data_IF_168432955447
#
_entry.id   IF_168432955447
#
_cell.length_a   1.000
_cell.length_b   1.000
_cell.length_c   1.000
_cell.angle_alpha   90.00
_cell.angle_beta   90.00
_cell.angle_gamma   90.00
#
_symmetry.space_group_name_H-M   'P 1'
#
loop_
_entity.id
_entity.type
_entity.pdbx_description
1 polymer ?
#
# COMPACT_ATOMS: atom_id res chain seq x y z
N UNK A 1 21.88 -6.37 3.99
CA UNK A 1 22.54 -7.15 5.29
C UNK A 1 21.04 -7.53 5.97
N UNK A 2 20.98 -8.48 6.27
CA UNK A 2 19.97 -9.29 6.97
C UNK A 2 19.99 -8.62 8.43
N UNK A 3 19.07 -8.87 9.30
CA UNK A 3 18.92 -8.66 10.63
C UNK A 3 19.36 -9.46 11.13
N UNK A 4 20.44 -9.06 12.70
CA UNK A 4 21.46 -10.20 13.28
C UNK A 4 20.64 -11.07 14.02
N UNK A 5 20.79 -11.80 14.59
CA UNK A 5 20.56 -13.27 15.34
C UNK A 5 19.95 -12.74 16.69
N UNK A 6 18.54 -13.18 17.11
CA UNK A 6 17.72 -12.90 18.81
C UNK A 6 19.06 -13.76 19.50
N UNK A 7 19.63 -13.07 20.47
CA UNK A 7 20.36 -13.34 21.80
C UNK A 7 19.44 -14.39 22.48
N UNK A 8 18.46 -14.32 22.10
CA UNK A 8 17.31 -15.18 23.23
C UNK A 8 16.34 -16.43 21.76
N UNK A 9 16.22 -17.74 22.16
CA UNK A 9 15.13 -18.50 21.91
C UNK A 9 14.16 -17.92 21.63
N UNK A 10 13.23 -18.03 19.95
CA UNK A 10 12.49 -17.61 19.70
C UNK A 10 11.59 -18.90 19.09
N UNK A 11 10.19 -18.44 19.23
CA UNK A 11 9.52 -19.96 18.82
C UNK A 11 8.74 -19.13 17.54
N UNK A 12 8.57 -19.66 16.64
CA UNK A 12 7.90 -19.04 15.94
C UNK A 12 6.68 -19.66 15.67
N UNK A 13 5.42 -18.50 15.75
CA UNK A 13 4.06 -18.49 16.18
C UNK A 13 2.76 -18.04 15.17
N UNK A 14 3.53 -16.90 13.57
CA UNK A 14 2.54 -16.20 13.02
C UNK A 14 3.60 -15.77 12.11
N UNK A 15 3.03 -15.99 10.84
CA UNK A 15 3.62 -14.89 9.39
C UNK A 15 2.46 -14.58 9.34
N UNK A 16 2.50 -12.80 9.00
CA UNK A 16 2.06 -12.44 7.72
C UNK A 16 3.00 -11.95 6.34
N UNK A 17 2.20 -12.51 5.69
CA UNK A 17 2.57 -11.96 3.73
C UNK A 17 1.93 -11.05 3.45
N UNK A 18 2.86 -9.82 3.23
CA UNK A 18 2.13 -8.79 2.24
C UNK A 18 2.64 -8.69 0.91
N UNK A 19 1.96 -8.79 -0.17
CA UNK A 19 2.39 -9.07 -1.41
C UNK A 19 1.66 -7.69 -2.59
N UNK A 20 2.20 -6.85 -2.92
CA UNK A 20 1.59 -5.68 -3.58
C UNK A 20 2.58 -5.92 -4.95
N UNK A 21 1.73 -6.06 -6.33
CA UNK A 21 2.10 -6.02 -7.27
C UNK A 21 1.62 -4.31 -8.30
N UNK A 22 2.29 -3.79 -8.86
CA UNK A 22 1.78 -2.60 -9.64
C UNK A 22 1.69 -3.47 -11.41
N UNK A 23 1.24 -2.42 -11.94
CA UNK A 23 0.89 -2.10 -13.31
C UNK A 23 0.12 -1.20 -13.79
N UNK A 24 0.67 -1.06 -15.37
CA UNK A 24 0.48 0.17 -16.04
C UNK A 24 -0.94 -0.39 -16.69
N UNK A 25 -2.19 0.24 -17.07
CA UNK A 25 -3.46 0.28 -17.85
C UNK A 25 -3.07 0.48 -19.46
N UNK A 26 -3.71 -0.19 -20.20
CA UNK A 26 -3.63 0.44 -21.85
C UNK A 26 -4.86 2.27 -22.07
N UNK A 27 -5.60 1.97 -20.55
CA UNK A 27 -6.46 2.92 -21.01
C UNK A 27 -6.02 4.24 -20.15
N UNK A 28 -4.56 4.54 -19.26
CA UNK A 28 -3.72 4.89 -19.16
C UNK A 28 -3.77 5.26 -17.32
N UNK A 29 -4.86 4.46 -16.96
CA UNK A 29 -4.51 4.26 -15.15
C UNK A 29 -3.40 3.53 -14.72
N UNK A 30 -3.34 3.42 -13.94
CA UNK A 30 -2.63 2.18 -13.19
C UNK A 30 -3.14 1.53 -11.78
N UNK A 31 -2.84 0.15 -11.77
CA UNK A 31 -3.21 -1.07 -10.82
C UNK A 31 -2.35 -0.83 -9.56
N UNK A 32 -2.74 -1.40 -8.84
CA UNK A 32 -1.89 -2.28 -7.64
C UNK A 32 -3.11 -3.25 -7.17
N UNK A 33 -2.47 -4.63 -7.05
CA UNK A 33 -2.84 -5.53 -6.33
C UNK A 33 -2.44 -5.96 -5.25
N UNK A 34 -2.78 -5.62 -3.86
CA UNK A 34 -2.17 -6.01 -2.77
C UNK A 34 -3.10 -7.11 -2.06
N UNK A 35 -1.89 -8.41 -1.70
CA UNK A 35 -3.14 -9.28 -0.75
C UNK A 35 -1.79 -9.53 0.72
N UNK A 36 -2.89 -9.45 1.93
CA UNK A 36 -2.49 -9.93 2.61
C UNK A 36 -2.69 -11.28 2.46
N UNK A 37 -1.87 -12.15 3.68
CA UNK A 37 -1.90 -13.69 3.83
C UNK A 37 -1.37 -13.84 5.40
N UNK A 38 -2.35 -14.29 6.28
CA UNK A 38 -1.77 -14.35 7.58
C UNK A 38 -1.92 -16.14 7.79
N UNK A 39 -0.64 -16.50 8.26
CA UNK A 39 -0.43 -18.20 8.43
C UNK A 39 -0.44 -18.10 10.18
N UNK A 40 -0.54 -19.15 10.59
CA UNK A 40 -0.25 -19.45 12.25
C UNK A 40 0.69 -20.89 11.83
N UNK A 41 1.52 -21.25 13.03
CA UNK A 41 1.91 -22.57 13.11
C UNK A 41 1.60 -23.55 14.26
N UNK A 42 -0.05 -23.44 14.50
CA UNK A 42 -0.54 -24.31 15.26
C UNK A 42 -2.01 -24.44 14.74
N UNK A 43 -2.56 -24.75 14.99
CA UNK A 43 -4.16 -24.72 15.06
C UNK A 43 -5.00 -23.82 15.72
N UNK A 44 -5.76 -23.25 15.06
CA UNK A 44 -6.67 -22.77 15.37
C UNK A 44 -8.43 -23.24 15.95
N UNK A 45 -8.83 -23.30 16.55
CA UNK A 45 -9.91 -23.17 17.00
C UNK A 45 -10.76 -22.45 16.55
N UNK A 46 -11.54 -22.29 15.12
CA UNK A 46 -12.87 -21.14 14.99
C UNK A 46 -14.45 -21.89 14.79
N UNK A 47 -14.77 -21.17 15.27
CA UNK A 47 -16.21 -21.40 15.26
C UNK A 47 -16.91 -21.29 13.70
N UNK A 48 -16.40 -20.48 12.92
CA UNK A 48 -17.10 -20.60 11.55
C UNK A 48 -16.71 -21.83 10.45
N UNK A 49 -15.53 -21.71 10.80
CA UNK A 49 -14.68 -23.06 9.94
C UNK A 49 -14.57 -24.24 10.40
N UNK A 50 -14.50 -24.20 11.11
CA UNK A 50 -14.10 -25.39 12.29
C UNK A 50 -12.50 -25.19 12.42
N UNK A 51 -11.59 -25.85 13.14
CA UNK A 51 -10.45 -26.19 13.26
C UNK A 51 -9.60 -26.03 12.08
N UNK A 52 -8.83 -24.81 12.29
CA UNK A 52 -8.03 -24.00 11.14
C UNK A 52 -6.60 -24.69 11.02
N UNK A 53 -5.74 -25.52 10.46
CA UNK A 53 -4.95 -26.27 10.63
C UNK A 53 -3.56 -25.31 10.15
N UNK A 54 -1.93 -25.81 10.87
CA UNK A 54 -1.10 -25.11 10.80
C UNK A 54 -1.02 -25.09 9.14
N UNK A 55 -0.29 -23.32 8.76
CA UNK A 55 0.21 -22.85 7.58
C UNK A 55 -1.40 -23.08 6.74
N UNK A 56 -2.44 -23.39 6.88
CA UNK A 56 -3.79 -22.88 6.12
C UNK A 56 -3.97 -21.07 6.32
N UNK A 57 -4.20 -20.06 5.73
CA UNK A 57 -4.36 -18.84 5.90
C UNK A 57 -5.65 -18.74 7.04
N UNK A 58 -5.37 -18.27 8.38
CA UNK A 58 -6.56 -17.34 8.83
C UNK A 58 -7.05 -15.97 8.39
N UNK A 59 -6.02 -15.16 7.45
CA UNK A 59 -6.61 -13.88 7.01
C UNK A 59 -5.95 -14.27 5.65
N UNK A 60 -7.09 -14.24 4.50
CA UNK A 60 -6.19 -14.32 2.96
C UNK A 60 -7.23 -13.04 2.19
N UNK A 61 -6.76 -11.57 1.97
CA UNK A 61 -8.24 -10.70 1.36
C UNK A 61 -6.65 -9.82 0.79
N UNK A 62 -7.79 -9.13 -0.39
CA UNK A 62 -7.14 -8.74 -1.71
C UNK A 62 -7.63 -7.25 -1.24
N UNK A 63 -7.10 -6.46 -2.04
CA UNK A 63 -7.15 -5.07 -2.83
C UNK A 63 -6.70 -4.74 -3.94
N UNK A 64 -7.70 -4.27 -4.67
CA UNK A 64 -7.22 -3.53 -6.21
C UNK A 64 -7.29 -2.31 -5.64
N UNK A 65 -6.15 -1.22 -6.15
CA UNK A 65 -6.84 0.68 -6.32
C UNK A 65 -6.01 0.75 -7.49
N UNK A 66 -7.06 1.35 -7.96
CA UNK A 66 -6.69 2.06 -9.23
C UNK A 66 -6.55 3.66 -8.96
N UNK A 67 -5.67 4.01 -9.88
CA UNK A 67 -5.17 5.94 -10.26
C UNK A 67 -4.68 6.31 -11.03
N UNK A 68 -5.08 7.43 -11.38
CA UNK A 68 -4.64 8.52 -12.21
C UNK A 68 -3.08 8.99 -12.29
N UNK A 69 -2.20 9.61 -13.65
CA UNK A 69 -1.14 10.04 -12.91
C UNK A 69 -1.03 11.07 -11.99
N UNK A 70 -2.34 11.59 -11.23
CA UNK A 70 -2.43 13.18 -10.48
C UNK A 70 -2.97 12.00 -9.02
N UNK A 71 -2.81 11.24 -8.75
CA UNK A 71 -2.58 10.19 -7.58
C UNK A 71 -4.40 10.20 -7.49
N UNK A 72 -5.57 10.22 -7.96
CA UNK A 72 -6.49 10.65 -7.71
C UNK A 72 -6.99 8.86 -7.97
N UNK A 73 -7.84 8.57 -6.51
CA UNK A 73 -8.64 7.31 -6.91
C UNK A 73 -9.48 6.66 -7.80
N UNK A 74 -9.44 6.31 -8.99
CA UNK A 74 -10.74 5.82 -9.68
C UNK A 74 -11.38 4.87 -9.69
N UNK A 75 -10.54 3.65 -8.94
CA UNK A 75 -11.46 2.71 -8.25
C UNK A 75 -10.63 1.78 -7.12
N UNK A 76 -11.65 1.34 -6.30
CA UNK A 76 -11.03 0.28 -5.20
C UNK A 76 -11.91 -0.82 -5.05
N UNK A 77 -11.30 -2.23 -5.26
CA UNK A 77 -11.90 -3.43 -5.08
C UNK A 77 -11.32 -3.81 -3.77
N UNK A 78 -12.33 -4.24 -3.18
CA UNK A 78 -11.72 -5.52 -2.01
C UNK A 78 -12.53 -6.42 -1.83
N UNK A 79 -12.15 -8.02 -1.63
CA UNK A 79 -12.60 -9.39 -1.48
C UNK A 79 -11.95 -9.95 -0.52
N UNK A 80 -12.23 -11.13 0.28
CA UNK A 80 -12.00 -11.80 1.30
C UNK A 80 -12.25 -13.34 1.00
N UNK A 81 -11.06 -13.80 0.77
CA UNK A 81 -10.39 -15.57 0.61
C UNK A 81 -10.96 -16.50 1.49
N UNK A 82 -10.48 -15.60 2.66
CA UNK A 82 -10.41 -16.46 3.85
C UNK A 82 -10.77 -15.15 5.44
N UNK A 83 -11.18 -15.65 6.23
CA UNK A 83 -10.94 -15.02 7.50
C UNK A 83 -11.64 -15.95 8.66
N UNK A 84 -11.31 -15.39 9.60
CA UNK A 84 -11.79 -15.95 11.26
C UNK A 84 -13.43 -16.17 11.32
N UNK A 85 -14.04 -15.17 10.63
CA UNK A 85 -15.23 -14.68 11.34
C UNK A 85 -16.19 -14.52 10.06
N UNK A 86 -18.03 -15.10 9.85
CA UNK A 86 -18.64 -15.24 8.97
C UNK A 86 -18.92 -13.49 8.32
N UNK A 87 -19.22 -12.37 8.77
CA UNK A 87 -18.91 -11.10 8.75
C UNK A 87 -18.11 -10.56 8.07
N UNK A 88 -16.78 -10.99 8.04
CA UNK A 88 -15.76 -10.17 7.45
C UNK A 88 -16.34 -10.02 6.22
N UNK A 89 -16.58 -10.89 5.61
CA UNK A 89 -16.32 -10.44 3.67
C UNK A 89 -17.48 -9.29 3.78
N UNK A 90 -18.48 -8.74 4.22
CA UNK A 90 -19.53 -7.84 3.91
C UNK A 90 -19.00 -6.64 4.33
N UNK A 91 -17.91 -6.30 4.74
CA UNK A 91 -17.58 -5.14 4.88
C UNK A 91 -17.14 -4.64 4.12
N UNK A 92 -16.24 -5.40 2.92
CA UNK A 92 -15.78 -4.96 1.79
C UNK A 92 -16.28 -3.85 0.93
N UNK A 93 -17.58 -3.37 0.75
CA UNK A 93 -18.50 -2.47 -0.38
C UNK A 93 -17.86 -1.14 0.17
N UNK A 94 -17.08 -1.13 1.49
CA UNK A 94 -16.82 -0.08 2.36
C UNK A 94 -15.75 0.36 1.47
N UNK A 95 -14.44 -0.14 0.66
CA UNK A 95 -13.51 0.56 0.41
C UNK A 95 -14.09 1.27 -0.90
N UNK A 96 -15.35 1.11 -1.49
CA UNK A 96 -15.49 2.44 -2.68
C UNK A 96 -15.51 3.35 -2.27
N UNK A 97 -15.93 3.82 -1.35
CA UNK A 97 -15.38 4.94 -0.46
C UNK A 97 -14.13 5.96 -0.62
N UNK A 98 -13.30 5.19 -0.88
CA UNK A 98 -11.97 5.52 -1.63
C UNK A 98 -11.82 5.93 -2.76
N UNK A 99 -12.99 6.35 -3.96
CA UNK A 99 -12.94 6.64 -4.89
C UNK A 99 -13.16 7.95 -4.92
N UNK A 100 -12.66 8.72 -5.61
CA UNK A 100 -12.47 10.06 -5.78
C UNK A 100 -11.76 10.89 -4.77
N UNK A 101 -11.20 10.02 -3.64
CA UNK A 101 -9.80 10.77 -2.58
C UNK A 101 -8.46 10.79 -3.71
N UNK A 102 -7.66 11.49 -3.20
CA UNK A 102 -6.25 11.81 -3.66
C UNK A 102 -5.35 11.28 -2.89
N UNK A 103 -4.11 10.41 -3.48
CA UNK A 103 -3.31 9.88 -2.50
C UNK A 103 -2.65 11.18 -2.26
N UNK A 104 -2.03 11.83 -1.28
CA UNK A 104 -1.55 13.11 -0.78
C UNK A 104 -1.23 13.16 0.51
N UNK A 105 -0.43 14.00 1.12
CA UNK A 105 0.05 14.33 2.37
C UNK A 105 -1.30 14.21 3.05
N UNK A 106 -1.49 13.43 4.33
CA UNK A 106 -2.59 12.47 5.25
C UNK A 106 -3.20 11.89 4.76
N UNK A 107 -2.95 11.22 3.37
CA UNK A 107 -3.24 9.72 3.14
C UNK A 107 -4.02 8.82 4.32
N UNK A 108 -2.96 8.36 4.75
CA UNK A 108 -3.06 7.21 6.04
C UNK A 108 -4.49 7.31 7.05
N UNK A 109 -3.76 8.67 7.23
CA UNK A 109 -5.45 9.37 7.97
C UNK A 109 -6.49 9.61 7.75
N UNK A 110 -6.67 9.67 6.18
CA UNK A 110 -7.84 9.87 5.51
C UNK A 110 -8.80 8.48 5.35
N UNK A 111 -7.52 7.10 5.08
CA UNK A 111 -8.35 6.07 4.73
C UNK A 111 -8.54 5.10 6.12
N UNK A 112 -8.21 5.71 7.04
CA UNK A 112 -8.80 5.38 8.58
C UNK A 112 -9.96 6.01 8.67
N UNK A 113 -9.97 7.30 8.81
CA UNK A 113 -11.42 7.59 8.70
C UNK A 113 -12.53 7.40 7.93
N UNK A 114 -12.08 6.64 6.75
CA UNK A 114 -13.05 6.04 5.99
C UNK A 114 -13.26 4.89 6.00
N UNK A 115 -12.29 3.94 6.43
CA UNK A 115 -12.55 2.42 6.02
C UNK A 115 -11.69 1.06 7.03
N UNK A 116 -11.79 2.15 7.95
CA UNK A 116 -10.91 1.73 9.36
C UNK A 116 -11.84 1.35 10.52
N UNK A 117 -11.66 1.14 11.46
CA UNK A 117 -12.57 1.11 12.86
C UNK A 117 -13.15 0.35 12.75
N UNK A 118 -14.78 0.17 13.86
CA UNK A 118 -15.94 -0.26 14.11
C UNK A 118 -16.39 -0.20 12.22
N UNK A 119 -16.52 0.54 11.86
CA UNK A 119 -17.19 0.52 10.46
C UNK A 119 -16.39 -0.02 8.93
N UNK A 120 -15.22 -0.55 9.74
CA UNK A 120 -14.61 -1.13 8.66
C UNK A 120 -13.62 -2.24 8.75
N UNK A 121 -12.44 -2.41 7.78
CA UNK A 121 -11.80 -3.54 8.13
C UNK A 121 -10.25 -3.24 8.42
N UNK A 122 -10.00 -3.99 10.05
CA UNK A 122 -8.53 -3.31 9.84
C UNK A 122 -7.35 -4.14 8.80
N UNK A 123 -7.41 -4.93 8.37
CA UNK A 123 -6.68 -5.78 7.80
C UNK A 123 -6.59 -4.67 6.35
N UNK A 124 -7.92 -4.83 5.60
CA UNK A 124 -7.86 -4.56 4.74
C UNK A 124 -7.41 -2.58 4.29
N UNK A 125 -7.38 -2.03 5.26
CA UNK A 125 -7.41 -0.55 5.95
C UNK A 125 -5.50 -0.79 6.00
N UNK A 126 -4.97 -1.41 6.91
CA UNK A 126 -3.33 -1.37 7.00
C UNK A 126 -3.01 -1.81 5.30
N UNK A 127 -3.43 -2.79 4.47
CA UNK A 127 -3.23 -2.89 3.33
C UNK A 127 -3.29 -2.05 2.06
N UNK A 128 -3.92 -1.00 2.71
CA UNK A 128 -3.83 -0.07 1.91
C UNK A 128 -2.63 0.72 1.68
N UNK A 129 -1.57 0.95 2.81
CA UNK A 129 -0.60 1.69 3.00
C UNK A 129 0.75 1.00 1.85
N UNK A 130 0.64 -0.42 2.15
CA UNK A 130 1.88 -0.92 1.11
C UNK A 130 1.49 -0.98 -0.12
N UNK A 131 -0.07 -1.30 -0.51
CA UNK A 131 -0.35 -0.83 -2.00
C UNK A 131 -0.27 0.44 -2.43
N UNK A 132 -0.24 1.75 -1.51
CA UNK A 132 -0.13 2.91 -1.90
C UNK A 132 0.87 3.66 -2.04
N UNK A 133 2.11 2.71 -1.51
CA UNK A 133 3.61 2.47 -1.50
C UNK A 133 4.05 1.91 -3.00
N UNK A 134 3.48 1.13 -3.65
CA UNK A 134 3.63 -0.03 -4.42
C UNK A 134 3.07 0.59 -5.56
N UNK A 135 1.66 1.30 -5.86
CA UNK A 135 1.75 1.90 -6.91
C UNK A 135 2.34 3.48 -7.02
N UNK A 136 3.24 4.38 -6.26
CA UNK A 136 3.77 5.32 -5.79
C UNK A 136 5.54 5.00 -6.76
N UNK A 137 5.99 4.07 -5.94
CA UNK A 137 6.83 3.21 -6.91
C UNK A 137 6.84 3.02 -7.83
N UNK A 138 5.86 2.30 -8.71
CA UNK A 138 5.82 2.13 -10.00
C UNK A 138 5.76 2.50 -10.88
N UNK A 139 5.17 3.76 -10.51
CA UNK A 139 5.03 5.44 -11.03
C UNK A 139 6.52 5.79 -11.40
N UNK A 140 7.17 6.40 -10.57
CA UNK A 140 8.04 7.42 -9.88
C UNK A 140 9.22 7.10 -10.89
N UNK A 141 9.29 5.57 -11.45
CA UNK A 141 10.61 5.65 -12.56
C UNK A 141 10.08 5.52 -14.01
N UNK A 142 8.97 5.19 -14.13
CA UNK A 142 8.09 5.55 -15.70
C UNK A 142 7.51 6.39 -16.56
N UNK A 143 6.95 7.54 -15.31
CA UNK A 143 6.33 9.12 -15.43
C UNK A 143 7.99 9.58 -15.90
N UNK A 144 9.27 8.92 -16.10
CA UNK A 144 10.51 10.08 -16.45
C UNK A 144 9.93 10.64 -17.15
N UNK A 145 9.80 11.81 -17.74
CA UNK A 145 9.89 13.21 -18.01
C UNK A 145 9.91 12.76 -19.58
N UNK A 146 9.14 11.81 -20.05
CA UNK A 146 8.83 11.73 -21.67
C UNK A 146 8.03 12.44 -22.85
N UNK A 147 7.31 13.14 -21.75
CA UNK A 147 6.08 14.08 -22.72
C UNK A 147 7.23 15.23 -22.31
N UNK A 148 7.37 16.35 -22.95
CA UNK A 148 7.41 17.52 -23.09
C UNK A 148 6.22 18.71 -22.42
N UNK A 149 5.62 17.45 -22.03
CA UNK A 149 4.12 18.42 -21.70
C UNK A 149 4.26 18.50 -19.41
N UNK A 150 4.87 17.81 -19.32
CA UNK A 150 5.20 17.15 -17.68
C UNK A 150 6.01 18.49 -17.08
N UNK A 151 5.68 19.47 -16.56
CA UNK A 151 6.01 20.44 -16.32
C UNK A 151 5.68 21.08 -14.44
N UNK A 152 5.22 19.59 -13.96
CA UNK A 152 4.30 19.54 -12.55
C UNK A 152 5.76 19.12 -11.90
N UNK A 153 5.91 19.74 -10.71
CA UNK A 153 6.70 19.01 -9.79
C UNK A 153 6.86 17.66 -9.54
N UNK A 154 7.77 16.83 -9.88
CA UNK A 154 7.65 15.15 -9.46
C UNK A 154 7.59 14.81 -8.01
N UNK A 155 6.09 14.03 -8.51
CA UNK A 155 5.32 13.54 -6.86
C UNK A 155 6.59 13.30 -5.99
N UNK A 156 7.45 12.49 -6.28
CA UNK A 156 8.11 12.24 -5.11
C UNK A 156 9.49 12.75 -4.46
N UNK A 157 9.36 14.44 -5.10
CA UNK A 157 10.41 15.23 -4.35
C UNK A 157 9.52 15.43 -3.04
N UNK A 158 10.17 15.45 -1.72
CA UNK A 158 9.80 15.11 -0.30
C UNK A 158 8.74 14.17 -0.13
N UNK A 159 9.23 12.83 -0.88
CA UNK A 159 8.10 11.72 -0.62
C UNK A 159 9.33 10.58 0.39
N UNK A 160 10.46 11.07 0.56
CA UNK A 160 11.44 10.37 1.35
C UNK A 160 12.67 10.95 1.74
N UNK A 161 13.69 10.60 2.10
CA UNK A 161 14.90 11.43 2.96
C UNK A 161 15.85 11.04 1.75
N UNK A 162 15.88 10.22 0.79
CA UNK A 162 16.94 10.56 -0.24
C UNK A 162 16.60 11.74 -1.39
N UNK A 163 14.83 11.66 -1.38
CA UNK A 163 14.44 13.40 -2.24
C UNK A 163 14.07 14.42 -1.69
N UNK A 164 14.49 14.80 -0.57
CA UNK A 164 14.27 15.88 0.25
C UNK A 164 14.71 17.04 -1.00
N UNK A 165 14.27 17.95 -1.10
CA UNK A 165 14.28 19.03 -2.18
C UNK A 165 15.51 20.00 -1.35
N UNK A 166 16.27 20.26 -0.53
CA UNK A 166 17.48 20.58 -0.41
C UNK A 166 18.68 19.87 -0.17
N UNK A 167 18.51 18.46 -0.61
CA UNK A 167 19.21 17.23 -0.67
C UNK A 167 19.77 17.43 -1.86
N UNK A 168 21.31 16.27 -2.24
CA UNK A 168 22.18 16.33 -3.30
C UNK A 168 21.58 15.79 -4.15
N UNK A 169 20.68 14.95 -4.37
CA UNK A 169 19.55 13.63 -5.38
C UNK A 169 18.86 14.99 -6.28
N UNK A 170 17.93 15.72 -5.78
CA UNK A 170 17.24 16.91 -5.90
C UNK A 170 17.98 17.87 -6.60
N UNK A 171 19.31 18.09 -6.65
CA UNK A 171 20.05 19.30 -6.68
C UNK A 171 20.84 18.63 -8.34
N UNK A 172 20.85 17.08 -7.97
CA UNK A 172 21.20 16.33 -9.56
C UNK A 172 20.44 16.25 -10.34
N UNK A 173 19.37 15.55 -10.46
CA UNK A 173 18.44 15.40 -10.93
C UNK A 173 17.09 16.07 -11.38
N UNK A 174 17.07 16.92 -10.65
CA UNK A 174 15.67 17.93 -10.69
C UNK A 174 16.07 19.63 -10.25
N UNK A 175 17.49 20.11 -10.38
CA UNK A 175 17.87 21.72 -10.22
C UNK A 175 16.41 22.71 -10.00
N UNK A 176 15.71 22.75 -11.00
CA UNK A 176 14.18 23.46 -10.73
C UNK A 176 13.80 23.36 -10.02
N UNK A 177 13.64 22.30 -8.81
CA UNK A 177 13.14 21.97 -7.52
C UNK A 177 13.63 21.99 -5.96
N UNK A 178 14.89 22.68 -6.41
CA UNK A 178 16.41 22.35 -5.33
C UNK A 178 15.81 23.48 -4.64
N UNK A 179 15.65 23.30 -3.30
CA UNK A 179 15.33 24.60 -2.06
C UNK A 179 16.51 24.90 -1.41
N UNK A 180 17.80 24.10 -1.57
CA UNK A 180 19.29 24.14 -0.52
C UNK A 180 19.97 25.66 -0.79
N UNK A 181 20.70 25.98 -0.26
CA UNK A 181 22.07 27.36 -0.47
C UNK A 181 22.63 26.76 -1.81
N UNK A 182 22.46 27.08 -2.84
CA UNK A 182 23.45 27.06 -3.99
C UNK A 182 24.77 27.98 -3.63
N UNK A 183 25.72 26.81 -2.95
CA UNK A 183 26.75 27.51 -2.60
C UNK A 183 27.51 28.16 -3.78
N UNK A 184 28.11 29.43 -3.62
CA UNK A 184 28.41 30.23 -5.12
C UNK A 184 30.13 29.74 -5.69
#
# INVERSE_FOLDING_TARGET
MPLPDSNIKREHIHTRQVTCTGYRREDGLWDVDAQIKDTKTYTVENNHRGPIKPGVPIHEMWLRLTVDVDLLVHDCIAVTDHSPYACCPDITPIFKRLIGEKIAPGWTRRVKELVAGVQGCTHLADLVGPATTTIYQSMAGITKGKTDAEKSKPFYINGCHAWVSDGQQVLDFHPTYYTGKKTK
#
